data_IF_207298442753
#
_entry.id   IF_207298442753
#
_cell.length_a   1.000
_cell.length_b   1.000
_cell.length_c   1.000
_cell.angle_alpha   90.00
_cell.angle_beta   90.00
_cell.angle_gamma   90.00
#
_symmetry.space_group_name_H-M   'P 1'
#
loop_
_entity.id
_entity.type
_entity.pdbx_description
1 polymer ?
#
# COMPACT_ATOMS: atom_id res chain seq x y z
N UNK A 1 24.46 -7.42 -1.19
CA UNK A 1 23.34 -6.77 -1.35
C UNK A 1 23.11 -6.99 -2.97
N UNK A 2 24.04 -7.06 -3.93
CA UNK A 2 23.76 -7.06 -5.59
C UNK A 2 22.66 -8.77 -5.38
N UNK A 3 22.80 -9.44 -4.95
CA UNK A 3 21.98 -10.88 -5.06
C UNK A 3 20.77 -10.65 -4.37
N UNK A 4 20.34 -9.83 -3.45
CA UNK A 4 18.73 -9.16 -2.68
C UNK A 4 18.09 -8.43 -4.00
N UNK A 5 19.21 -7.82 -4.35
CA UNK A 5 18.32 -6.83 -5.81
C UNK A 5 17.93 -7.66 -7.01
N UNK A 6 19.12 -8.44 -7.23
CA UNK A 6 18.80 -9.44 -8.35
C UNK A 6 17.63 -10.45 -8.27
N UNK A 7 17.19 -10.77 -6.96
CA UNK A 7 15.57 -11.91 -6.42
C UNK A 7 15.10 -10.72 -6.31
N UNK A 8 14.87 -9.25 -6.00
CA UNK A 8 13.61 -8.55 -6.15
C UNK A 8 13.28 -8.37 -7.28
N UNK A 9 14.37 -8.03 -8.44
CA UNK A 9 13.98 -7.65 -9.56
C UNK A 9 13.38 -9.00 -10.18
N UNK A 10 13.59 -10.16 -10.32
CA UNK A 10 13.30 -11.66 -10.55
C UNK A 10 11.78 -11.42 -9.97
N UNK A 11 11.13 -11.37 -8.61
CA UNK A 11 9.74 -11.51 -8.24
C UNK A 11 9.27 -10.52 -8.88
N UNK A 12 9.57 -8.94 -9.20
CA UNK A 12 8.72 -8.46 -9.83
C UNK A 12 8.40 -8.82 -11.25
N UNK A 13 10.06 -9.11 -12.13
CA UNK A 13 9.45 -9.44 -13.24
C UNK A 13 8.21 -11.06 -13.48
N UNK A 14 8.42 -11.77 -12.28
CA UNK A 14 7.38 -12.77 -12.63
C UNK A 14 6.17 -12.53 -12.28
N UNK A 15 5.70 -11.38 -11.05
CA UNK A 15 4.53 -10.80 -10.88
C UNK A 15 4.17 -9.68 -11.58
N UNK A 16 4.96 -8.98 -12.49
CA UNK A 16 4.16 -8.25 -13.73
C UNK A 16 3.92 -9.12 -15.12
N UNK A 17 4.58 -10.15 -14.89
CA UNK A 17 4.21 -11.07 -16.42
C UNK A 17 2.86 -11.79 -16.13
N UNK A 18 2.44 -11.91 -14.73
CA UNK A 18 1.59 -13.66 -14.39
C UNK A 18 0.54 -12.38 -13.80
N UNK A 19 0.58 -11.13 -13.75
CA UNK A 19 -0.54 -9.91 -13.10
C UNK A 19 -2.14 -10.53 -13.61
N UNK A 20 -2.31 -10.76 -14.51
CA UNK A 20 -3.57 -11.04 -14.78
C UNK A 20 -4.24 -12.32 -13.80
N UNK A 21 -2.89 -13.56 -13.70
CA UNK A 21 -3.34 -14.93 -12.68
C UNK A 21 -3.07 -14.66 -11.41
N UNK A 22 -1.85 -13.47 -10.89
CA UNK A 22 -1.74 -13.82 -9.73
C UNK A 22 -2.63 -12.65 -8.62
N UNK A 23 -2.95 -11.30 -9.29
CA UNK A 23 -4.57 -10.90 -8.71
C UNK A 23 -5.39 -11.36 -8.31
N UNK A 24 -5.78 -12.57 -9.14
CA UNK A 24 -7.47 -13.35 -8.81
C UNK A 24 -6.32 -14.39 -7.48
N UNK A 25 -5.80 -14.94 -7.66
CA UNK A 25 -4.84 -15.84 -6.41
C UNK A 25 -4.83 -15.47 -5.51
N UNK A 26 -4.10 -14.11 -5.24
CA UNK A 26 -4.43 -13.26 -3.69
C UNK A 26 -5.21 -12.62 -3.46
N UNK A 27 -6.44 -12.43 -4.16
CA UNK A 27 -7.83 -11.78 -3.73
C UNK A 27 -8.46 -13.22 -2.70
N UNK A 28 -8.38 -14.05 -3.72
CA UNK A 28 -9.12 -15.89 -3.47
C UNK A 28 -8.29 -16.01 -2.02
N UNK A 29 -6.83 -15.92 -2.20
CA UNK A 29 -6.59 -16.65 -0.30
C UNK A 29 -6.54 -15.48 0.42
N UNK A 30 -6.50 -14.12 0.70
CA UNK A 30 -7.23 -13.30 1.13
C UNK A 30 -8.75 -13.30 1.43
N UNK A 31 -9.55 -13.40 0.88
CA UNK A 31 -11.09 -13.72 0.98
C UNK A 31 -11.30 -15.24 1.50
N UNK A 32 -10.49 -16.12 1.16
CA UNK A 32 -10.34 -17.72 2.03
C UNK A 32 -10.18 -17.43 3.60
N UNK A 33 -8.74 -16.43 3.74
CA UNK A 33 -8.18 -16.48 5.40
C UNK A 33 -9.43 -15.21 5.87
N UNK A 34 -10.35 -14.57 5.45
CA UNK A 34 -11.27 -13.59 6.12
C UNK A 34 -12.18 -14.44 6.19
N UNK A 35 -12.79 -15.42 5.33
CA UNK A 35 -14.55 -15.89 5.53
C UNK A 35 -13.97 -17.07 6.66
N UNK A 36 -12.64 -18.01 6.49
CA UNK A 36 -12.40 -19.10 7.84
C UNK A 36 -12.38 -17.94 9.34
N UNK A 37 -11.70 -16.44 9.40
CA UNK A 37 -11.83 -15.99 10.58
C UNK A 37 -13.18 -15.57 10.86
N UNK A 38 -13.61 -14.98 9.76
CA UNK A 38 -15.40 -14.78 10.13
C UNK A 38 -16.04 -16.18 10.53
N UNK A 39 -16.08 -17.24 10.42
CA UNK A 39 -16.50 -18.31 11.13
C UNK A 39 -15.90 -18.97 12.00
N UNK A 40 -14.64 -18.74 12.46
CA UNK A 40 -14.29 -18.86 13.77
C UNK A 40 -14.65 -17.76 14.36
N UNK A 41 -15.16 -16.69 14.46
CA UNK A 41 -15.43 -15.40 15.33
C UNK A 41 -17.05 -15.29 15.44
N UNK A 42 -17.30 -15.93 14.55
CA UNK A 42 -18.95 -16.08 14.17
C UNK A 42 -20.20 -17.58 13.95
N UNK A 43 -19.23 -18.33 14.33
CA UNK A 43 -19.68 -19.70 14.02
C UNK A 43 -21.08 -20.44 14.21
N UNK A 44 -22.04 -19.52 14.25
CA UNK A 44 -23.37 -20.05 14.41
C UNK A 44 -24.17 -20.11 13.91
N UNK A 45 -23.86 -20.47 12.09
CA UNK A 45 -24.78 -20.49 11.55
C UNK A 45 -24.24 -22.24 10.84
N UNK A 46 -25.36 -22.99 11.18
CA UNK A 46 -24.60 -24.22 10.14
C UNK A 46 -24.69 -24.74 8.63
N UNK A 47 -25.00 -23.67 7.78
CA UNK A 47 -24.72 -23.39 6.46
C UNK A 47 -23.58 -22.65 6.51
N UNK A 48 -22.43 -21.96 7.30
CA UNK A 48 -21.44 -21.89 6.80
C UNK A 48 -20.48 -22.17 7.46
N UNK A 49 -20.70 -23.28 8.27
CA UNK A 49 -19.90 -24.34 9.23
C UNK A 49 -19.38 -25.10 8.24
N UNK A 50 -19.91 -25.21 6.94
CA UNK A 50 -19.38 -26.25 5.81
C UNK A 50 -18.32 -25.37 5.00
N UNK A 51 -17.02 -26.16 4.89
CA UNK A 51 -15.99 -25.43 4.50
C UNK A 51 -15.83 -25.74 2.94
N UNK A 52 -16.89 -26.03 1.90
CA UNK A 52 -17.68 -26.24 0.50
C UNK A 52 -17.89 -25.23 0.22
N UNK A 53 -19.12 -24.71 1.16
CA UNK A 53 -19.81 -22.94 1.28
C UNK A 53 -18.45 -22.20 1.57
N UNK A 54 -17.44 -22.48 2.03
CA UNK A 54 -16.59 -20.62 2.80
C UNK A 54 -15.54 -21.06 1.33
N UNK A 55 -15.47 -22.50 0.56
CA UNK A 55 -14.56 -22.09 -0.53
C UNK A 55 -15.06 -21.77 -1.46
N UNK A 56 -16.54 -22.17 -2.05
CA UNK A 56 -17.12 -21.69 -2.84
C UNK A 56 -17.49 -20.23 -3.10
N UNK A 57 -17.71 -19.27 -1.97
CA UNK A 57 -17.38 -18.16 -1.80
C UNK A 57 -16.21 -17.01 -1.82
N UNK A 58 -14.90 -17.88 -1.56
CA UNK A 58 -13.75 -17.79 -1.99
C UNK A 58 -13.30 -17.16 -3.19
N UNK A 59 -13.83 -18.49 -3.75
CA UNK A 59 -13.97 -18.29 -5.64
C UNK A 59 -14.47 -17.36 -6.04
N UNK A 60 -15.55 -17.09 -6.08
CA UNK A 60 -16.73 -16.25 -6.06
C UNK A 60 -15.93 -14.36 -5.62
N UNK A 61 -15.55 -14.85 -5.04
CA UNK A 61 -14.63 -13.60 -4.40
C UNK A 61 -13.45 -12.82 -4.85
N UNK A 62 -12.79 -13.96 -5.72
CA UNK A 62 -11.83 -14.53 -6.70
C UNK A 62 -11.86 -12.75 -7.77
N UNK A 63 -13.37 -12.88 -8.00
CA UNK A 63 -13.34 -12.00 -9.51
C UNK A 63 -14.25 -11.01 -9.35
N UNK A 64 -14.50 -10.44 -7.82
CA UNK A 64 -14.85 -9.39 -7.74
C UNK A 64 -14.07 -8.45 -6.82
N UNK A 65 -14.74 -6.86 -6.76
CA UNK A 65 -13.37 -6.52 -6.43
C UNK A 65 -13.42 -6.18 -4.57
N UNK A 66 -12.15 -5.65 -3.89
CA UNK A 66 -12.33 -6.27 -2.40
C UNK A 66 -13.39 -5.28 -1.70
N UNK A 67 -13.91 -4.35 -1.85
CA UNK A 67 -14.79 -3.60 -1.74
C UNK A 67 -16.28 -4.83 -0.95
N UNK A 68 -16.76 -5.48 -2.25
CA UNK A 68 -17.72 -6.35 -2.35
C UNK A 68 -17.53 -7.71 -1.90
N UNK A 69 -16.09 -8.21 -1.46
CA UNK A 69 -15.31 -8.79 -1.19
C UNK A 69 -16.18 -8.80 0.54
N UNK A 70 -15.76 -7.27 1.03
CA UNK A 70 -16.70 -7.01 2.32
C UNK A 70 -17.66 -7.19 3.00
N UNK A 71 -18.23 -6.52 1.33
CA UNK A 71 -19.93 -6.70 1.22
C UNK A 71 -20.13 -7.89 1.86
N UNK A 72 -19.86 -8.93 0.84
CA UNK A 72 -20.65 -10.73 1.20
C UNK A 72 -20.40 -10.79 2.78
N UNK A 73 -18.99 -10.82 3.01
CA UNK A 73 -18.47 -11.18 4.67
C UNK A 73 -19.24 -9.93 5.24
N UNK A 74 -19.70 -9.09 5.41
CA UNK A 74 -21.10 -8.28 5.93
C UNK A 74 -22.47 -9.36 6.10
N UNK A 75 -22.78 -9.97 5.23
CA UNK A 75 -23.66 -10.63 5.17
C UNK A 75 -23.55 -11.97 5.65
N UNK A 76 -22.34 -12.57 5.42
CA UNK A 76 -22.04 -13.99 6.57
C UNK A 76 -22.08 -13.69 7.54
N UNK A 77 -21.39 -12.53 8.17
CA UNK A 77 -21.78 -11.80 9.50
C UNK A 77 -23.11 -11.96 10.01
N UNK A 78 -24.13 -11.33 9.33
CA UNK A 78 -25.62 -11.21 9.18
C UNK A 78 -26.03 -12.42 10.01
N UNK A 79 -26.08 -13.17 8.86
CA UNK A 79 -26.44 -14.72 8.53
C UNK A 79 -26.15 -15.40 10.01
N UNK A 80 -24.78 -15.06 10.00
CA UNK A 80 -24.64 -15.26 11.49
C UNK A 80 -25.61 -15.00 13.02
N UNK A 81 -25.58 -13.58 12.96
CA UNK A 81 -25.78 -13.08 14.03
C UNK A 81 -27.31 -13.18 14.31
N UNK A 82 -28.32 -13.44 12.92
CA UNK A 82 -29.65 -13.75 12.76
C UNK A 82 -29.36 -15.45 14.00
N UNK A 83 -28.72 -16.02 13.61
CA UNK A 83 -28.48 -17.41 14.17
C UNK A 83 -28.50 -17.13 15.39
N UNK A 84 -27.78 -16.44 16.18
CA UNK A 84 -27.66 -16.11 17.46
C UNK A 84 -29.00 -15.32 18.01
N UNK A 85 -29.72 -14.19 17.78
CA UNK A 85 -30.79 -13.71 18.08
C UNK A 85 -31.14 -12.80 16.85
N UNK A 86 -32.27 -12.23 17.02
CA UNK A 86 -32.87 -11.32 15.87
C UNK A 86 -32.30 -9.48 16.41
N UNK A 87 -32.11 -9.67 17.27
CA UNK A 87 -31.88 -8.52 18.50
C UNK A 87 -30.44 -8.38 17.91
N UNK A 88 -29.39 -9.18 18.32
CA UNK A 88 -28.11 -9.26 18.07
C UNK A 88 -27.62 -8.46 16.22
N UNK A 89 -28.56 -9.53 15.53
CA UNK A 89 -28.81 -9.03 13.99
C UNK A 89 -29.15 -7.76 13.49
N UNK A 90 -29.98 -7.25 13.91
CA UNK A 90 -30.74 -5.22 13.98
C UNK A 90 -29.52 -4.31 14.25
N UNK A 91 -28.70 -4.82 15.53
CA UNK A 91 -27.44 -4.06 15.80
C UNK A 91 -26.71 -4.03 15.08
N UNK A 92 -25.96 -4.94 14.17
CA UNK A 92 -25.23 -5.09 13.77
C UNK A 92 -25.68 -5.01 11.83
N UNK A 93 -26.85 -4.88 11.43
CA UNK A 93 -27.57 -3.75 10.27
C UNK A 93 -27.02 -2.70 10.65
N UNK A 94 -27.32 -2.14 11.57
CA UNK A 94 -26.71 -0.90 11.80
C UNK A 94 -25.73 -0.34 12.26
N UNK A 95 -24.57 -1.11 12.30
CA UNK A 95 -23.23 -1.18 12.49
C UNK A 95 -22.61 -1.25 11.11
N UNK A 96 -23.47 -2.05 10.11
CA UNK A 96 -23.04 -2.15 9.15
C UNK A 96 -23.54 -1.23 8.09
N UNK A 97 -24.18 -0.74 8.06
CA UNK A 97 -25.03 0.06 7.49
C UNK A 97 -23.65 1.73 7.60
N UNK A 98 -23.87 2.05 9.20
CA UNK A 98 -23.25 3.44 8.85
C UNK A 98 -21.40 2.97 8.71
N UNK A 99 -21.25 1.81 8.70
CA UNK A 99 -19.68 1.11 7.84
C UNK A 99 -19.76 1.97 6.64
N UNK A 100 -20.96 0.83 5.94
CA UNK A 100 -20.97 1.21 4.47
C UNK A 100 -20.89 3.01 4.40
N UNK A 101 -21.82 3.46 4.96
CA UNK A 101 -21.75 5.07 4.57
C UNK A 101 -20.80 5.85 4.72
N UNK A 102 -20.24 5.79 6.37
CA UNK A 102 -19.17 6.15 6.45
C UNK A 102 -17.62 6.29 5.69
N UNK A 103 -17.31 5.19 5.41
CA UNK A 103 -16.04 4.65 5.11
C UNK A 103 -16.42 4.11 3.44
N UNK A 104 -16.98 2.77 3.10
CA UNK A 104 -16.65 1.61 2.07
C UNK A 104 -17.18 2.43 0.94
N UNK A 105 -18.56 3.56 0.93
CA UNK A 105 -19.07 3.75 0.28
C UNK A 105 -17.18 5.39 -0.77
N UNK A 106 -17.01 5.65 0.48
CA UNK A 106 -15.94 6.75 0.21
C UNK A 106 -14.58 6.08 -0.34
N UNK A 107 -14.39 4.95 0.28
CA UNK A 107 -12.63 4.28 0.20
C UNK A 107 -13.05 2.64 -0.35
N UNK A 108 -12.91 2.58 -1.43
CA UNK A 108 -13.92 1.28 -1.52
C UNK A 108 -12.48 0.08 -1.74
N UNK A 109 -10.97 0.64 -1.97
CA UNK A 109 -9.78 0.32 -2.17
C UNK A 109 -9.41 -0.24 -0.72
N UNK A 110 -9.72 0.13 0.35
CA UNK A 110 -9.23 0.72 1.63
C UNK A 110 -9.77 -0.53 2.76
N UNK A 111 -10.97 -1.18 2.09
CA UNK A 111 -12.19 -1.55 2.84
C UNK A 111 -11.83 -3.22 3.56
N UNK A 112 -10.46 -3.57 3.00
CA UNK A 112 -9.87 -4.78 3.04
C UNK A 112 -9.84 -4.49 4.80
N UNK A 113 -9.12 -3.18 5.33
CA UNK A 113 -8.75 -3.10 6.52
C UNK A 113 -10.33 -3.39 7.55
N UNK A 114 -10.85 -3.68 7.27
CA UNK A 114 -12.35 -4.03 8.05
C UNK A 114 -12.45 -5.43 8.74
N UNK A 115 -11.73 -6.27 7.76
CA UNK A 115 -11.73 -7.84 7.80
C UNK A 115 -10.17 -7.98 8.55
N UNK A 116 -8.88 -7.10 8.19
CA UNK A 116 -7.74 -7.73 8.33
C UNK A 116 -7.52 -6.86 10.12
N UNK A 117 -8.33 -5.82 10.88
CA UNK A 117 -7.96 -5.58 12.01
C UNK A 117 -8.54 -7.06 13.26
N UNK A 118 -9.66 -7.75 12.72
CA UNK A 118 -10.41 -8.66 13.59
C UNK A 118 -9.57 -9.91 13.52
N UNK A 119 -9.01 -10.22 12.06
CA UNK A 119 -8.20 -10.86 11.89
C UNK A 119 -6.54 -11.18 12.39
N UNK A 120 -6.11 -9.65 12.56
CA UNK A 120 -4.70 -9.32 13.86
C UNK A 120 -5.04 -9.77 15.29
N UNK A 121 -6.59 -9.75 15.90
CA UNK A 121 -7.07 -9.86 17.01
C UNK A 121 -6.70 -10.94 17.50
N UNK A 122 -7.67 -11.84 16.54
CA UNK A 122 -7.53 -13.43 16.40
C UNK A 122 -6.41 -14.17 16.41
N UNK A 123 -5.32 -13.83 16.03
CA UNK A 123 -3.91 -14.24 15.53
C UNK A 123 -3.10 -13.35 17.27
N UNK A 124 -3.87 -12.63 18.34
CA UNK A 124 -3.10 -11.95 19.26
C UNK A 124 -2.07 -11.25 18.78
N UNK A 125 -2.17 -10.43 17.56
CA UNK A 125 -1.11 -9.67 16.79
C UNK A 125 -1.73 -8.27 16.65
N UNK A 126 -2.63 -8.10 17.06
CA UNK A 126 -3.40 -7.15 17.32
C UNK A 126 -2.51 -5.54 16.97
N UNK A 127 -1.38 -5.60 17.69
CA UNK A 127 -0.15 -4.46 17.74
C UNK A 127 0.48 -4.19 16.74
N UNK A 128 -0.39 -5.13 15.87
CA UNK A 128 0.71 -5.08 14.46
C UNK A 128 -0.60 -4.37 13.38
N UNK A 129 -1.68 -4.12 13.87
CA UNK A 129 -2.35 -3.80 12.85
C UNK A 129 -2.06 -2.56 12.45
N UNK A 130 -2.46 -1.44 13.11
CA UNK A 130 -1.97 -0.01 13.33
C UNK A 130 -0.77 0.42 12.43
N UNK A 131 0.34 -0.50 12.59
CA UNK A 131 1.51 -0.19 11.64
C UNK A 131 1.16 -0.51 10.92
N UNK A 132 0.82 -1.86 10.31
CA UNK A 132 0.72 -2.53 8.83
C UNK A 132 -0.34 -1.27 8.18
N UNK A 133 -1.60 -1.08 8.66
CA UNK A 133 -2.54 -0.14 7.82
C UNK A 133 -2.36 1.29 8.13
N UNK A 134 -0.75 2.15 8.86
CA UNK A 134 -0.16 3.29 8.07
C UNK A 134 0.80 2.61 7.10
N UNK A 135 1.33 1.75 6.72
CA UNK A 135 2.13 1.59 5.51
C UNK A 135 1.53 1.23 4.64
N UNK A 136 0.17 1.04 4.71
CA UNK A 136 -0.22 0.63 2.92
C UNK A 136 -1.53 1.44 2.84
N UNK A 137 -2.29 1.98 3.97
CA UNK A 137 -3.78 2.84 3.19
C UNK A 137 -3.10 4.39 4.01
N UNK A 138 -2.17 4.52 4.83
CA UNK A 138 -1.84 5.94 5.26
C UNK A 138 -2.66 6.56 6.41
N UNK A 139 -3.32 8.03 6.00
CA UNK A 139 -4.76 8.46 6.91
C UNK A 139 -6.15 7.78 6.90
N UNK A 140 -6.21 7.21 5.38
CA UNK A 140 -7.42 6.58 4.92
C UNK A 140 -7.49 5.53 6.03
N UNK A 141 -6.73 5.08 6.57
CA UNK A 141 -6.86 3.76 7.11
C UNK A 141 -7.34 4.20 8.64
N UNK A 142 -6.99 5.00 8.79
CA UNK A 142 -7.44 5.38 10.99
C UNK A 142 -9.18 4.92 10.90
N UNK A 143 -10.30 5.40 10.12
CA UNK A 143 -11.72 5.14 10.50
C UNK A 143 -12.18 3.75 10.33
N UNK A 144 -11.36 2.93 9.31
CA UNK A 144 -11.84 1.44 9.06
C UNK A 144 -11.21 0.64 10.08
N UNK A 145 -9.58 1.27 10.60
CA UNK A 145 -9.34 0.40 11.71
C UNK A 145 -10.22 0.61 13.29
N UNK A 146 -10.36 1.84 13.70
CA UNK A 146 -11.29 1.90 14.49
C UNK A 146 -12.73 1.20 14.30
N UNK A 147 -13.10 0.76 13.04
CA UNK A 147 -14.40 -0.16 12.80
C UNK A 147 -14.16 -1.43 13.26
N UNK A 148 -12.84 -1.59 12.65
CA UNK A 148 -12.33 -2.95 12.63
C UNK A 148 -12.25 -3.42 14.06
N UNK A 149 -11.60 -2.83 15.12
CA UNK A 149 -11.64 -3.08 16.54
C UNK A 149 -13.55 -3.27 16.75
N UNK A 150 -14.09 -2.17 16.50
CA UNK A 150 -15.65 -2.15 17.00
C UNK A 150 -15.93 -3.69 16.63
N UNK A 151 -15.33 -4.18 15.23
CA UNK A 151 -16.42 -5.55 15.41
C UNK A 151 -15.75 -6.79 15.62
N UNK A 152 -13.91 -6.53 15.84
CA UNK A 152 -13.91 -7.96 17.05
C UNK A 152 -14.46 -7.49 17.87
N UNK A 153 -14.70 -6.85 18.89
CA UNK A 153 -15.36 -6.46 19.98
C UNK A 153 -16.88 -6.76 20.28
N UNK A 154 -17.32 -6.61 19.23
CA UNK A 154 -18.66 -6.93 18.59
C UNK A 154 -18.81 -8.76 18.62
N UNK A 155 -18.39 -9.38 18.19
CA UNK A 155 -17.88 -10.25 17.56
C UNK A 155 -17.82 -11.11 18.78
N UNK A 156 -16.94 -10.76 19.73
CA UNK A 156 -16.67 -10.98 21.23
C UNK A 156 -18.09 -11.13 22.27
N UNK A 157 -18.63 -9.89 22.20
CA UNK A 157 -19.56 -10.09 23.08
C UNK A 157 -20.84 -10.57 22.55
N UNK A 158 -20.71 -11.14 20.84
CA UNK A 158 -22.05 -12.24 20.60
C UNK A 158 -21.48 -13.08 20.73
N UNK A 159 -20.31 -13.71 21.15
CA UNK A 159 -20.48 -14.98 21.41
C UNK A 159 -20.84 -15.05 23.56
N UNK A 160 -20.17 -14.17 23.72
CA UNK A 160 -21.38 -13.77 25.18
C UNK A 160 -22.87 -13.74 25.57
N UNK A 161 -23.50 -13.33 24.64
CA UNK A 161 -24.44 -13.19 24.59
C UNK A 161 -25.27 -14.88 24.13
N UNK A 162 -24.53 -15.39 23.44
CA UNK A 162 -25.23 -16.79 23.06
C UNK A 162 -25.19 -17.71 23.75
N UNK A 163 -23.49 -17.44 24.95
CA UNK A 163 -23.72 -18.35 25.81
C UNK A 163 -24.55 -18.07 27.00
N UNK A 164 -24.53 -16.47 26.97
CA UNK A 164 -26.38 -16.31 28.27
C UNK A 164 -27.26 -17.14 27.37
N UNK A 165 -27.77 -16.92 26.42
CA UNK A 165 -28.75 -17.36 25.96
C UNK A 165 -28.94 -19.21 25.87
N UNK A 166 -27.83 -19.60 25.86
CA UNK A 166 -27.68 -21.40 25.86
C UNK A 166 -28.15 -21.47 27.19
N UNK A 167 -27.77 -20.65 28.38
CA UNK A 167 -27.49 -20.66 29.88
C UNK A 167 -28.37 -20.27 30.76
N UNK A 168 -29.88 -19.49 29.99
CA UNK A 168 -30.73 -18.91 30.69
C UNK A 168 -31.79 -19.80 30.97
N UNK A 169 -32.71 -19.76 31.76
CA UNK A 169 -33.84 -20.46 32.26
C UNK A 169 -34.87 -19.63 31.83
N UNK A 170 -36.40 -20.55 31.76
CA UNK A 170 -36.96 -19.72 30.93
C UNK A 170 -37.93 -18.42 32.06
N UNK A 171 -37.00 -18.22 32.75
CA UNK A 171 -37.94 -17.23 34.07
C UNK A 171 -37.06 -16.01 34.15
N UNK A 172 -35.97 -16.15 33.63
CA UNK A 172 -34.86 -14.71 33.42
C UNK A 172 -35.30 -14.10 31.48
N UNK A 173 -35.99 -13.20 31.56
CA UNK A 173 -36.35 -12.46 30.28
C UNK A 173 -34.58 -11.61 30.25
N UNK A 174 -34.03 -12.41 29.50
CA UNK A 174 -32.45 -11.69 29.19
C UNK A 174 -33.06 -11.15 27.71
N UNK A 175 -32.30 -9.81 27.80
CA UNK A 175 -32.55 -8.79 26.85
C UNK A 175 -31.29 -8.68 25.89
N UNK A 176 -31.07 -9.49 24.83
CA UNK A 176 -29.89 -9.02 23.92
C UNK A 176 -29.20 -8.06 23.70
N UNK A 177 -30.08 -7.41 23.54
CA UNK A 177 -29.95 -5.76 22.78
C UNK A 177 -29.44 -4.79 24.11
N UNK A 178 -30.00 -5.06 25.02
CA UNK A 178 -29.34 -3.95 25.92
C UNK A 178 -28.13 -4.33 26.59
N UNK A 179 -28.09 -5.58 26.79
CA UNK A 179 -26.94 -6.09 26.92
C UNK A 179 -25.26 -5.59 26.30
N UNK A 180 -25.71 -6.04 24.95
CA UNK A 180 -24.82 -5.40 23.81
C UNK A 180 -24.61 -3.96 23.73
N UNK A 181 -25.50 -3.47 23.63
CA UNK A 181 -25.18 -1.68 23.74
C UNK A 181 -24.41 -1.39 24.95
N UNK A 182 -24.91 -1.92 26.44
CA UNK A 182 -24.11 -1.31 26.90
C UNK A 182 -22.76 -2.20 27.70
N UNK A 183 -22.34 -3.32 27.00
CA UNK A 183 -21.27 -4.21 26.75
C UNK A 183 -20.45 -3.36 25.52
N UNK A 184 -20.81 -3.33 24.49
CA UNK A 184 -20.22 -2.61 23.39
C UNK A 184 -19.30 -1.51 23.49
N UNK A 185 -20.62 -0.42 23.96
CA UNK A 185 -20.56 0.89 23.77
C UNK A 185 -19.67 1.87 25.13
N UNK A 186 -19.93 1.16 26.05
CA UNK A 186 -19.41 1.54 26.95
C UNK A 186 -17.97 0.66 27.43
N UNK A 187 -17.52 -0.28 26.48
CA UNK A 187 -16.54 -0.60 26.85
C UNK A 187 -14.70 0.05 26.55
N UNK A 188 -14.13 0.20 27.65
CA UNK A 188 -13.09 1.47 27.60
C UNK A 188 -12.12 0.56 27.21
N UNK A 189 -11.57 -0.74 27.32
CA UNK A 189 -10.67 -0.80 26.69
C UNK A 189 -10.80 -0.88 25.06
N UNK A 190 -12.27 -0.93 24.48
CA UNK A 190 -12.41 -1.23 22.57
C UNK A 190 -12.29 0.68 22.56
N UNK A 191 -12.95 1.46 23.26
CA UNK A 191 -12.72 2.90 22.77
C UNK A 191 -11.46 2.92 23.31
N UNK A 192 -10.39 3.05 24.06
CA UNK A 192 -9.19 3.45 24.38
C UNK A 192 -8.00 2.59 23.42
N UNK A 193 -8.35 1.18 22.85
CA UNK A 193 -7.37 0.42 21.59
C UNK A 193 -7.68 1.06 20.14
N UNK A 194 -9.17 1.46 19.99
CA UNK A 194 -9.87 2.60 19.14
C UNK A 194 -8.70 3.99 18.68
N UNK A 195 -8.93 4.89 19.91
CA UNK A 195 -8.31 5.77 20.09
C UNK A 195 -6.61 6.08 19.83
N UNK A 196 -6.14 4.63 20.63
CA UNK A 196 -4.82 4.76 20.29
C UNK A 196 -4.15 3.84 19.14
N UNK A 197 -5.28 3.30 18.42
CA UNK A 197 -4.24 2.88 16.88
C UNK A 197 -4.79 3.82 15.97
N UNK A 198 -5.74 4.43 16.03
CA UNK A 198 -5.93 5.96 15.11
C UNK A 198 -4.59 7.34 15.41
N UNK A 199 -4.68 7.21 16.42
CA UNK A 199 -3.12 7.97 16.96
C UNK A 199 -1.76 7.54 15.96
N UNK A 200 -1.65 6.21 16.62
CA UNK A 200 -0.26 5.43 15.83
C UNK A 200 -0.21 5.39 14.73
N UNK A 201 -1.62 4.93 13.90
CA UNK A 201 -1.72 5.49 12.58
C UNK A 201 -1.26 6.46 11.83
N UNK A 202 -1.55 7.86 12.39
CA UNK A 202 -1.61 9.06 11.84
C UNK A 202 0.01 9.53 12.57
N UNK A 203 0.78 9.09 13.58
CA UNK A 203 2.07 9.80 13.71
C UNK A 203 2.96 8.51 12.95
N UNK A 204 2.53 7.41 12.86
CA UNK A 204 3.59 6.56 11.50
C UNK A 204 3.70 6.99 9.95
N UNK A 205 2.23 7.49 9.84
CA UNK A 205 2.23 7.74 8.54
C UNK A 205 2.75 9.65 8.53
N UNK A 206 2.47 10.41 9.43
CA UNK A 206 3.56 11.87 9.39
C UNK A 206 4.47 11.20 9.44
N UNK A 207 5.51 10.44 9.76
CA UNK A 207 7.00 10.43 9.94
C UNK A 207 7.71 9.47 8.46
N UNK A 208 7.01 8.53 7.81
CA UNK A 208 6.34 8.43 6.46
C UNK A 208 6.48 8.86 5.62
N UNK A 209 5.87 10.37 5.84
CA UNK A 209 6.26 11.25 4.39
C UNK A 209 7.12 12.21 4.70
N UNK A 210 8.03 11.94 5.73
CA UNK A 210 8.99 13.12 5.89
C UNK A 210 10.03 13.18 4.74
N UNK A 211 10.75 14.14 4.27
CA UNK A 211 11.68 13.84 3.02
C UNK A 211 13.41 13.55 3.95
N UNK A 212 13.62 12.41 4.30
CA UNK A 212 14.31 11.81 5.19
C UNK A 212 14.92 10.99 4.39
N UNK A 213 15.77 10.16 4.07
CA UNK A 213 16.58 9.17 3.36
C UNK A 213 16.14 8.18 4.07
N UNK A 214 15.40 7.32 4.19
CA UNK A 214 14.65 5.50 4.92
C UNK A 214 14.01 6.56 6.24
N UNK A 215 12.79 7.28 5.86
CA UNK A 215 12.15 7.88 6.68
C UNK A 215 10.62 6.65 6.44
N UNK A 216 10.36 5.49 5.89
CA UNK A 216 9.76 4.40 5.90
C UNK A 216 10.32 3.76 6.40
N UNK A 217 11.06 3.17 6.45
CA UNK A 217 11.66 2.10 8.16
C UNK A 217 11.87 2.86 9.31
N UNK A 218 12.55 4.13 9.46
CA UNK A 218 11.87 5.09 10.82
C UNK A 218 11.15 5.08 11.26
N UNK A 219 10.10 5.44 10.45
CA UNK A 219 8.32 5.20 10.63
C UNK A 219 7.88 4.43 11.38
N UNK A 220 8.20 3.08 10.81
CA UNK A 220 7.63 1.56 11.06
C UNK A 220 8.25 1.73 13.02
N UNK A 221 9.54 2.12 13.23
CA UNK A 221 10.14 1.98 14.61
C UNK A 221 9.79 2.86 14.96
N UNK A 222 9.53 4.09 14.61
CA UNK A 222 8.62 5.20 15.55
C UNK A 222 6.88 4.98 16.29
N UNK A 223 6.65 4.45 15.49
CA UNK A 223 5.16 3.77 15.43
C UNK A 223 5.18 2.86 16.17
N UNK A 224 6.59 1.80 16.65
CA UNK A 224 6.13 1.11 17.46
C UNK A 224 6.25 1.72 19.46
N UNK A 225 7.33 2.80 18.96
CA UNK A 225 7.60 3.39 20.49
C UNK A 225 6.40 4.23 20.73
N UNK A 226 5.23 4.74 19.97
CA UNK A 226 4.26 5.51 19.75
C UNK A 226 3.08 4.42 20.71
N UNK A 227 2.99 3.00 20.18
CA UNK A 227 2.06 2.30 20.50
C UNK A 227 2.61 1.97 21.46
N UNK A 228 3.56 1.75 22.42
CA UNK A 228 3.67 1.28 23.27
C UNK A 228 3.59 2.51 24.46
N UNK A 229 4.23 3.81 23.70
CA UNK A 229 3.94 4.98 25.12
C UNK A 229 2.17 5.56 24.89
N UNK A 230 1.64 5.15 23.83
CA UNK A 230 0.30 5.33 23.95
C UNK A 230 -0.91 4.36 25.05
N UNK A 231 -0.39 3.51 24.63
CA UNK A 231 -1.54 2.34 24.98
C UNK A 231 -0.88 2.45 26.79
N UNK A 232 0.47 2.67 27.17
CA UNK A 232 0.68 3.05 29.16
C UNK A 232 0.39 4.22 29.25
N UNK A 233 0.01 5.39 28.53
CA UNK A 233 -0.24 6.77 29.08
C UNK A 233 -2.03 6.36 28.99
N UNK A 234 -2.54 6.16 28.18
CA UNK A 234 -4.19 6.17 28.00
C UNK A 234 -4.34 4.68 28.72
N UNK A 235 -3.64 3.73 29.21
CA UNK A 235 -4.07 2.70 30.41
C UNK A 235 -4.05 3.32 31.86
N UNK A 236 -2.85 4.20 32.15
CA UNK A 236 -3.13 4.45 33.39
C UNK A 236 -3.82 5.98 33.21
N UNK A 237 -4.41 6.59 32.59
CA UNK A 237 -5.58 7.77 32.18
C UNK A 237 -7.03 7.00 32.77
N UNK A 238 -7.62 6.08 32.13
CA UNK A 238 -8.72 5.50 31.69
C UNK A 238 -8.54 4.67 33.17
N UNK A 239 -7.87 4.14 34.03
CA UNK A 239 -7.82 3.24 35.08
C UNK A 239 -8.17 1.91 34.24
N UNK A 240 -7.89 1.59 33.24
CA UNK A 240 -8.19 0.45 32.62
C UNK A 240 -7.30 -0.97 32.91
N UNK A 241 -7.36 -1.80 34.18
CA UNK A 241 -6.53 -2.29 34.61
C UNK A 241 -6.13 -3.91 33.88
N UNK A 242 -6.75 -4.56 32.45
CA UNK A 242 -6.34 -5.16 31.87
C UNK A 242 -5.63 -5.28 31.27
N UNK A 243 -4.46 -4.34 30.71
CA UNK A 243 -3.23 -4.11 29.38
C UNK A 243 -2.22 -4.64 29.94
N UNK A 244 -1.91 -6.16 30.02
CA UNK A 244 -1.08 -7.22 30.39
C UNK A 244 0.36 -6.42 29.53
N UNK A 245 0.96 -5.68 30.20
CA UNK A 245 2.39 -4.84 30.05
C UNK A 245 3.36 -5.85 29.17
N UNK A 246 3.41 -7.64 29.87
CA UNK A 246 4.25 -8.46 29.39
C UNK A 246 3.24 -8.74 27.56
N UNK A 247 2.14 -8.71 27.57
CA UNK A 247 1.50 -9.14 25.83
C UNK A 247 1.94 -7.74 25.20
N UNK A 248 1.75 -6.32 25.56
CA UNK A 248 1.91 -5.74 25.23
C UNK A 248 3.23 -5.04 24.31
N UNK A 249 4.25 -5.58 25.36
CA UNK A 249 5.95 -5.09 24.80
C UNK A 249 5.98 -6.31 23.82
N UNK A 250 6.03 -7.84 23.78
CA UNK A 250 6.03 -8.65 23.26
C UNK A 250 5.30 -8.39 21.85
N UNK A 251 3.98 -8.45 21.98
CA UNK A 251 3.19 -7.84 21.28
C UNK A 251 3.39 -6.78 19.91
N UNK A 252 3.94 -6.01 21.03
CA UNK A 252 4.50 -4.61 19.72
C UNK A 252 5.81 -5.11 19.33
N UNK A 253 7.08 -5.57 19.51
CA UNK A 253 8.33 -5.96 19.16
C UNK A 253 7.39 -7.01 17.99
N UNK A 254 6.86 -7.97 18.14
CA UNK A 254 6.48 -8.81 16.89
C UNK A 254 5.42 -8.38 16.11
N UNK A 255 5.04 -7.29 16.53
CA UNK A 255 4.03 -6.17 15.12
C UNK A 255 5.13 -5.21 14.50
N UNK A 256 5.89 -4.95 14.96
CA UNK A 256 7.03 -3.92 14.31
C UNK A 256 8.04 -4.82 13.38
N UNK A 257 8.35 -6.08 13.53
CA UNK A 257 9.37 -7.34 12.77
C UNK A 257 8.25 -7.50 11.73
N UNK A 258 6.71 -7.67 11.98
CA UNK A 258 5.76 -8.02 11.08
C UNK A 258 5.65 -6.77 9.92
N UNK A 259 5.56 -5.31 10.45
CA UNK A 259 5.79 -4.07 9.67
C UNK A 259 6.73 -3.53 8.99
N UNK A 260 7.89 -4.24 9.52
CA UNK A 260 9.29 -4.22 8.50
C UNK A 260 8.84 -5.15 7.48
N UNK A 261 8.79 -6.51 7.62
CA UNK A 261 8.12 -7.34 6.74
C UNK A 261 7.06 -6.51 5.44
N UNK A 262 6.36 -6.48 5.62
CA UNK A 262 5.17 -5.91 5.16
C UNK A 262 5.67 -4.31 3.85
N UNK A 263 6.53 -3.78 4.95
CA UNK A 263 7.33 -2.52 4.46
C UNK A 263 8.48 -3.07 3.47
N UNK A 264 9.42 -3.75 3.53
CA UNK A 264 10.00 -4.70 2.61
C UNK A 264 9.03 -5.12 1.19
N UNK A 265 8.27 -5.56 1.54
CA UNK A 265 6.81 -6.15 0.83
C UNK A 265 6.46 -4.89 0.06
N UNK A 266 6.17 -4.01 0.31
CA UNK A 266 5.93 -2.74 -0.65
C UNK A 266 6.27 -2.45 -1.12
N UNK A 267 8.16 -2.20 -0.91
CA UNK A 267 8.83 -1.61 -1.68
C UNK A 267 9.11 -2.82 -3.03
N UNK A 268 9.24 -4.52 -2.71
CA UNK A 268 9.01 -4.95 -3.88
C UNK A 268 7.93 -4.84 -5.61
N UNK A 269 6.90 -4.21 -4.29
CA UNK A 269 5.50 -4.38 -5.41
C UNK A 269 5.32 -3.16 -5.94
N UNK A 270 6.24 -2.20 -5.55
CA UNK A 270 5.95 -0.92 -5.73
C UNK A 270 6.82 -0.23 -7.23
N UNK A 271 5.79 -0.46 -7.90
CA UNK A 271 6.07 -0.46 -9.72
C UNK A 271 6.61 0.84 -10.23
N UNK A 272 6.66 2.05 -9.30
CA UNK A 272 6.59 3.35 -9.69
C UNK A 272 8.37 3.74 -9.86
N UNK A 273 8.72 3.73 -10.97
CA UNK A 273 9.95 3.34 -11.09
C UNK A 273 10.29 5.24 -11.61
N UNK A 274 10.55 6.51 -10.36
CA UNK A 274 10.32 7.50 -10.22
C UNK A 274 12.00 7.70 -10.47
N UNK A 275 12.20 8.67 -11.71
CA UNK A 275 13.21 9.02 -12.50
C UNK A 275 13.47 10.55 -12.47
N UNK A 276 14.23 11.48 -11.58
CA UNK A 276 14.31 12.96 -11.57
C UNK A 276 15.54 12.72 -12.52
N UNK A 277 15.22 13.68 -13.62
CA UNK A 277 16.73 14.21 -14.47
C UNK A 277 16.27 15.27 -14.30
N UNK A 278 17.68 15.89 -14.14
CA UNK A 278 17.98 17.18 -14.46
C UNK A 278 18.97 17.87 -15.64
N UNK A 279 18.18 18.24 -16.36
CA UNK A 279 18.47 19.13 -17.61
C UNK A 279 19.32 20.36 -17.14
N UNK A 280 20.37 20.71 -18.03
CA UNK A 280 20.95 22.04 -17.56
C UNK A 280 20.98 23.03 -19.17
N UNK A 281 20.55 24.20 -19.42
CA UNK A 281 20.87 24.93 -20.12
C UNK A 281 21.60 26.28 -20.46
N UNK A 282 21.77 26.70 -21.19
CA UNK A 282 22.59 28.12 -20.85
C UNK A 282 21.71 29.57 -19.76
N UNK A 283 20.52 28.89 -19.68
CA UNK A 283 19.34 29.97 -19.23
C UNK A 283 18.74 29.36 -17.79
N UNK A 284 18.06 27.95 -18.00
CA UNK A 284 17.47 27.50 -17.13
C UNK A 284 17.91 25.90 -16.53
N UNK A 285 17.59 25.50 -15.26
CA UNK A 285 17.91 24.54 -14.68
C UNK A 285 16.33 23.71 -14.70
N UNK A 286 16.49 22.53 -15.65
CA UNK A 286 15.17 21.93 -15.54
C UNK A 286 15.11 20.69 -14.46
N UNK A 287 14.46 20.40 -13.62
CA UNK A 287 14.02 19.30 -12.58
C UNK A 287 12.76 18.63 -13.25
N UNK A 288 12.99 17.86 -13.54
CA UNK A 288 11.78 17.18 -14.36
C UNK A 288 11.34 15.40 -13.56
N UNK A 289 10.42 15.48 -13.10
CA UNK A 289 10.09 13.98 -12.57
C UNK A 289 9.34 13.35 -14.05
N UNK A 290 10.34 12.46 -14.19
CA UNK A 290 10.02 11.09 -15.52
C UNK A 290 8.91 9.73 -14.48
N UNK A 291 8.11 9.78 -14.87
CA UNK A 291 7.46 8.66 -14.89
C UNK A 291 7.38 7.94 -15.71
N UNK A 292 7.59 6.60 -16.32
CA UNK A 292 7.77 5.71 -17.18
C UNK A 292 6.32 5.02 -17.58
N UNK A 293 5.45 5.64 -18.65
CA UNK A 293 4.25 4.98 -18.91
C UNK A 293 4.13 3.57 -19.35
N UNK A 294 5.14 3.12 -19.89
CA UNK A 294 5.49 1.65 -19.62
C UNK A 294 6.60 1.30 -19.14
N UNK A 295 6.59 0.23 -18.16
CA UNK A 295 7.87 -0.58 -17.53
C UNK A 295 8.36 -1.15 -18.43
N UNK A 296 9.13 -1.07 -19.64
CA UNK A 296 10.47 -1.65 -20.64
C UNK A 296 10.94 -2.44 -19.73
N UNK A 297 11.21 -3.47 -19.40
CA UNK A 297 12.48 -4.33 -18.46
C UNK A 297 13.72 -3.72 -19.61
N UNK A 298 14.42 -3.06 -18.34
CA UNK A 298 15.84 -2.80 -18.80
C UNK A 298 16.54 -4.16 -19.33
N UNK A 299 17.04 -4.62 -20.54
CA UNK A 299 17.52 -5.29 -21.34
C UNK A 299 18.83 -5.11 -20.48
N UNK A 300 19.76 -5.64 -20.25
CA UNK A 300 20.30 -6.27 -19.88
C UNK A 300 21.62 -6.20 -20.26
N UNK A 301 21.95 -4.94 -20.70
CA UNK A 301 23.45 -4.40 -21.15
C UNK A 301 24.33 -4.48 -20.67
N UNK A 302 25.04 -6.10 -21.33
CA UNK A 302 26.07 -7.01 -21.20
C UNK A 302 27.17 -5.40 -21.62
N UNK A 303 27.65 -4.93 -20.97
CA UNK A 303 28.96 -4.08 -20.89
C UNK A 303 29.79 -4.31 -20.86
N UNK A 304 30.36 -4.92 -22.79
CA UNK A 304 31.82 -5.79 -22.43
C UNK A 304 32.84 -4.30 -22.19
N UNK A 305 33.69 -4.08 -21.31
CA UNK A 305 34.78 -3.48 -20.94
C UNK A 305 35.49 -3.88 -22.18
N UNK A 306 35.25 -2.80 -23.15
CA UNK A 306 36.37 -2.83 -24.23
C UNK A 306 37.48 -1.98 -23.70
N UNK A 307 38.91 -3.13 -23.22
CA UNK A 307 39.78 -2.38 -22.21
C UNK A 307 40.66 -1.47 -22.93
N UNK A 308 40.40 -0.34 -23.19
CA UNK A 308 40.27 1.15 -24.15
C UNK A 308 42.06 1.09 -24.58
N UNK A 309 42.06 1.28 -25.98
CA UNK A 309 42.81 2.63 -26.42
C UNK A 309 42.34 3.92 -26.19
N UNK A 310 43.58 4.25 -25.89
CA UNK A 310 42.92 6.01 -26.01
C UNK A 310 42.13 6.70 -26.90
N UNK A 311 41.12 7.76 -26.70
CA UNK A 311 39.72 8.06 -27.83
C UNK A 311 41.26 8.80 -28.49
N UNK A 312 42.10 9.47 -28.09
CA UNK A 312 42.95 10.17 -28.86
C UNK A 312 42.90 9.87 -30.09
N UNK A 313 43.60 8.67 -30.34
CA UNK A 313 43.78 7.39 -31.98
C UNK A 313 42.93 7.87 -32.81
N UNK A 314 41.74 7.69 -32.63
CA UNK A 314 40.29 7.79 -32.69
C UNK A 314 39.74 8.89 -33.40
N UNK A 315 39.74 10.24 -32.99
CA UNK A 315 39.88 11.48 -33.41
C UNK A 315 40.81 11.87 -34.43
N UNK A 316 42.25 11.16 -34.73
CA UNK A 316 43.19 11.39 -35.16
C UNK A 316 43.23 11.03 -36.44
N UNK A 317 42.51 9.63 -36.71
CA UNK A 317 42.40 8.49 -37.66
C UNK A 317 40.75 9.08 -38.12
N UNK A 318 40.26 10.06 -37.67
CA UNK A 318 38.94 10.59 -38.22
C UNK A 318 39.06 11.86 -38.86
N UNK A 319 40.33 12.39 -38.44
CA UNK A 319 40.39 14.00 -38.68
C UNK A 319 41.35 13.96 -39.96
N UNK A 320 41.89 12.92 -40.31
CA UNK A 320 43.28 12.41 -41.60
C UNK A 320 42.14 12.11 -42.53
N UNK A 321 41.30 11.04 -42.22
CA UNK A 321 40.01 10.85 -43.26
C UNK A 321 39.53 11.93 -43.97
N UNK A 322 38.92 12.55 -42.65
CA UNK A 322 38.26 14.00 -43.58
C UNK A 322 39.28 14.44 -44.27
N UNK A 323 40.33 14.90 -43.62
CA UNK A 323 41.50 15.97 -44.34
C UNK A 323 41.89 15.26 -45.93
N UNK A 324 42.31 13.94 -45.42
CA UNK A 324 42.30 13.31 -47.37
C UNK A 324 41.21 13.29 -48.49
N UNK A 325 39.65 13.01 -47.67
CA UNK A 325 38.75 13.50 -48.34
C UNK A 325 38.47 15.15 -49.02
N UNK A 326 38.81 15.89 -48.21
CA UNK A 326 38.63 17.42 -48.94
C UNK A 326 39.75 17.35 -49.76
N UNK A 327 41.04 16.87 -49.77
CA UNK A 327 41.92 16.90 -50.38
C UNK A 327 42.32 16.73 -52.43
N UNK A 328 41.38 15.32 -51.86
CA UNK A 328 40.86 14.56 -52.81
C UNK A 328 39.72 15.54 -53.60
N UNK A 329 38.73 15.91 -53.07
CA UNK A 329 37.90 17.04 -53.83
C UNK A 329 38.72 17.95 -54.32
N UNK A 330 39.52 18.86 -53.67
CA UNK A 330 40.25 19.89 -53.93
C UNK A 330 40.75 19.62 -55.46
N UNK A 331 41.85 18.42 -55.61
CA UNK A 331 42.74 17.80 -56.79
C UNK A 331 41.65 17.51 -58.05
N UNK A 332 40.40 17.57 -57.81
CA UNK A 332 39.44 17.09 -58.89
C UNK A 332 38.76 18.18 -59.04
N UNK A 333 38.62 19.55 -58.46
CA UNK A 333 37.90 20.97 -58.78
C UNK A 333 39.30 21.72 -59.96
N UNK A 334 40.77 21.38 -59.41
CA UNK A 334 41.35 21.86 -59.71
C UNK A 334 41.85 21.14 -61.78
N UNK A 335 41.35 20.06 -61.63
CA UNK A 335 41.32 19.61 -63.02
C UNK A 335 40.39 19.77 -64.75
N UNK A 336 39.64 21.07 -64.05
CA UNK A 336 38.65 20.92 -65.10
C UNK A 336 38.57 22.72 -65.01
N UNK A 337 39.55 23.13 -65.86
CA UNK A 337 39.65 24.52 -66.14
C UNK A 337 39.28 25.32 -67.46
N UNK A 338 38.70 26.03 -67.51
CA UNK A 338 39.16 27.22 -68.20
C UNK A 338 38.15 28.62 -67.62
N UNK A 339 38.94 29.61 -67.92
CA UNK A 339 38.17 31.01 -67.68
C UNK A 339 37.29 32.08 -68.54
N UNK A 340 36.67 32.55 -67.59
CA UNK A 340 36.00 34.17 -68.50
C UNK A 340 35.16 34.89 -67.06
N UNK A 341 35.45 35.69 -66.60
CA UNK A 341 34.69 36.84 -66.94
C UNK A 341 33.63 37.26 -65.01
N UNK A 342 34.61 37.98 -64.78
CA UNK A 342 34.68 39.50 -64.25
C UNK A 342 32.84 39.45 -63.93
N UNK A 343 32.45 39.87 -62.41
CA UNK A 343 32.19 41.09 -62.31
C UNK A 343 31.86 41.44 -61.21
N UNK A 344 32.36 42.47 -60.47
CA UNK A 344 32.12 42.83 -58.66
C UNK A 344 30.98 43.32 -58.26
N UNK A 345 30.65 43.34 -56.89
CA UNK A 345 29.66 44.03 -56.68
C UNK A 345 28.74 43.53 -55.54
N UNK A 346 28.25 43.94 -54.29
CA UNK A 346 29.07 44.59 -53.42
C UNK A 346 28.57 44.41 -51.74
N UNK A 347 29.39 44.36 -51.08
CA UNK A 347 28.74 44.50 -49.71
C UNK A 347 27.46 44.68 -49.13
N UNK A 348 26.83 44.19 -48.40
CA UNK A 348 25.69 44.53 -47.43
C UNK A 348 25.75 44.20 -46.00
N UNK A 349 26.61 44.40 -45.54
CA UNK A 349 26.21 45.28 -43.92
C UNK A 349 25.13 45.57 -43.43
N UNK A 350 24.12 45.34 -42.44
CA UNK A 350 23.67 46.31 -42.02
C UNK A 350 21.81 45.82 -41.83
N UNK A 351 21.42 45.97 -40.72
CA UNK A 351 20.17 46.14 -39.97
C UNK A 351 19.36 44.93 -39.89
N UNK A 352 19.14 44.78 -38.32
CA UNK A 352 18.12 45.03 -37.59
C UNK A 352 18.40 44.67 -36.06
N UNK A 353 18.35 45.62 -35.15
CA UNK A 353 18.21 45.57 -33.83
C UNK A 353 16.83 46.55 -33.96
N UNK A 354 15.71 45.93 -33.32
CA UNK A 354 14.66 46.60 -32.54
C UNK A 354 13.48 45.36 -33.30
N UNK A 355 13.39 45.13 -31.80
CA UNK A 355 11.84 45.12 -31.23
C UNK A 355 11.56 44.79 -29.38
N UNK A 356 12.27 45.74 -28.51
CA UNK A 356 11.68 45.89 -27.30
C UNK A 356 10.25 45.90 -26.91
N UNK A 357 9.58 45.36 -26.12
CA UNK A 357 8.23 45.60 -25.53
C UNK A 357 6.99 44.83 -26.41
N UNK A 358 6.42 44.26 -25.97
CA UNK A 358 5.04 44.01 -24.71
C UNK A 358 5.02 42.52 -24.42
#
# INVERSE_FOLDING_TARGET
>A
MSEMLAIRDKIRDILRKYDEITTPIIRFVGALIMYISINSLFGYSALFGRGIVIFLLSVISALVSSAVVVLIGGVVILVNAISVSLEVALLFIVLFIAIYCMYMRMFPDCSWILAFVPIMYMLNLQYAAPLVVAIFAGYSGMVPTVFGVVLYHFATCTEEVNSLLLSATDEEKFQPLNYMVETVFKNESMILTALVFAIVIAVTYFVFRLPIVYAQYAAVGVGGICNILFFMICSVGLDVENVGMGSLLLGTIIGVLIAYIAQVCKGLVDYSRKESVQFEDDEYYYYVKAIPKFNVPAKNKNVKKMTGEPEEKAQVLQADAIQEKINSRTANRNGQGNPANVQAGPNRNQVNRQNRNI
#
